data_IF_405665445938
#
_entry.id   IF_405665445938
#
_cell.length_a   1.000
_cell.length_b   1.000
_cell.length_c   1.000
_cell.angle_alpha   90.00
_cell.angle_beta   90.00
_cell.angle_gamma   90.00
#
_symmetry.space_group_name_H-M   'P 1'
#
loop_
_entity.id
_entity.type
_entity.pdbx_description
1 polymer ?
#
# COMPACT_ATOMS: atom_id res chain seq x y z
N UNK A 1 10.19 7.35 -4.21
CA UNK A 1 11.74 7.77 -3.88
C UNK A 1 12.76 6.86 -2.92
N UNK A 2 13.43 7.44 -2.61
CA UNK A 2 13.94 6.55 -2.20
C UNK A 2 14.57 6.93 -0.43
N UNK A 3 14.53 6.52 0.42
CA UNK A 3 15.56 6.71 2.13
C UNK A 3 16.64 6.06 2.09
N UNK A 4 17.62 7.07 2.26
CA UNK A 4 19.05 6.40 2.32
C UNK A 4 19.48 6.69 3.57
N UNK A 5 20.16 5.58 3.99
CA UNK A 5 21.01 5.84 5.56
C UNK A 5 22.41 6.54 5.03
N UNK A 6 22.99 7.25 6.04
CA UNK A 6 23.90 7.60 5.58
C UNK A 6 24.91 7.82 7.08
N UNK A 7 26.01 6.95 6.81
CA UNK A 7 27.11 6.42 7.77
C UNK A 7 28.37 6.39 7.92
N UNK A 8 28.74 7.59 8.21
CA UNK A 8 30.34 8.18 7.86
C UNK A 8 30.21 9.22 6.33
N UNK A 9 30.96 8.64 4.97
CA UNK A 9 31.45 8.53 4.12
C UNK A 9 30.16 7.63 3.39
N UNK A 10 29.67 6.90 3.67
CA UNK A 10 28.95 5.76 3.22
C UNK A 10 26.96 6.38 2.71
N UNK A 11 26.61 6.22 2.04
CA UNK A 11 25.30 6.56 1.68
C UNK A 11 24.50 4.53 1.42
N UNK A 12 24.00 4.22 2.22
CA UNK A 12 23.40 2.87 2.16
C UNK A 12 21.93 2.94 1.74
N UNK A 13 21.62 2.20 0.79
CA UNK A 13 19.92 1.73 0.62
C UNK A 13 19.11 1.49 1.25
N UNK A 14 18.15 1.92 2.24
CA UNK A 14 17.41 1.43 3.21
C UNK A 14 15.81 0.94 2.47
N UNK A 15 15.12 1.92 2.05
CA UNK A 15 13.41 1.47 1.67
C UNK A 15 13.37 2.57 0.09
N UNK A 16 12.85 1.64 -0.33
CA UNK A 16 12.07 2.50 -1.76
C UNK A 16 10.35 2.75 -1.36
N UNK A 17 10.17 3.63 -1.97
CA UNK A 17 8.89 3.98 -1.83
C UNK A 17 8.23 4.34 -3.04
N UNK A 18 7.10 3.99 -3.18
CA UNK A 18 6.21 4.33 -4.59
C UNK A 18 5.06 3.74 -4.37
N UNK A 19 4.04 4.71 -4.84
CA UNK A 19 2.54 4.75 -4.61
C UNK A 19 2.13 4.46 -6.36
N UNK A 20 1.11 3.68 -6.22
CA UNK A 20 0.43 2.53 -7.21
C UNK A 20 -0.80 3.93 -7.81
N UNK A 21 -0.28 4.57 -9.09
CA UNK A 21 -1.51 5.55 -9.32
C UNK A 21 -2.74 4.58 -9.41
N UNK A 22 -2.88 3.62 -10.13
CA UNK A 22 -4.16 2.23 -10.50
C UNK A 22 -5.26 2.63 -8.91
N UNK A 23 -4.68 2.53 -7.70
CA UNK A 23 -5.16 2.08 -6.66
C UNK A 23 -5.15 2.58 -4.98
N UNK A 24 -3.93 3.48 -5.31
CA UNK A 24 -3.14 4.23 -3.89
C UNK A 24 -2.70 3.14 -3.06
N UNK A 25 -2.56 1.81 -3.84
CA UNK A 25 -1.40 1.36 -2.72
C UNK A 25 -0.08 1.95 -2.25
N UNK A 26 0.32 1.46 -1.32
CA UNK A 26 1.68 2.32 -1.00
C UNK A 26 2.90 0.69 -1.04
N UNK A 27 3.70 1.00 -1.71
CA UNK A 27 4.85 -0.15 -1.73
C UNK A 27 5.91 0.50 -0.91
N UNK A 28 6.46 -0.04 -0.03
CA UNK A 28 7.60 -0.33 0.59
C UNK A 28 8.62 -1.20 0.55
N UNK A 29 9.75 -0.91 -0.82
CA UNK A 29 10.68 -2.44 -0.52
C UNK A 29 11.91 -2.19 -0.07
N UNK A 30 12.44 -3.18 0.26
CA UNK A 30 13.52 -2.92 1.51
C UNK A 30 14.56 -3.60 0.50
N UNK A 31 15.40 -3.07 0.01
CA UNK A 31 17.10 -4.04 -1.02
C UNK A 31 16.93 -4.86 0.10
N UNK A 32 17.75 -5.67 0.34
CA UNK A 32 18.57 -6.60 1.03
C UNK A 32 19.68 -7.43 -0.09
N UNK A 33 21.17 -7.55 0.25
CA UNK A 33 21.91 -8.34 -0.04
C UNK A 33 21.43 -9.68 0.27
N UNK A 34 21.24 -10.86 -1.20
CA UNK A 34 21.42 -12.14 -1.18
C UNK A 34 22.32 -12.40 -0.17
N UNK A 35 22.19 -12.86 1.28
CA UNK A 35 23.14 -13.39 2.38
C UNK A 35 22.61 -14.69 2.46
N UNK A 36 23.41 -16.35 2.39
CA UNK A 36 22.83 -16.84 2.87
C UNK A 36 22.93 -16.69 4.94
N UNK A 37 21.56 -16.61 4.92
CA UNK A 37 21.25 -16.35 6.13
C UNK A 37 19.94 -15.39 6.01
N UNK A 38 18.77 -16.01 6.51
CA UNK A 38 17.21 -16.03 6.50
C UNK A 38 17.11 -14.36 6.92
N UNK A 39 16.20 -14.34 6.28
CA UNK A 39 15.24 -13.29 6.70
C UNK A 39 14.07 -13.95 7.36
N UNK A 40 14.34 -13.56 9.00
CA UNK A 40 13.27 -14.09 9.66
C UNK A 40 12.29 -13.18 10.34
N UNK A 41 11.62 -13.51 10.36
CA UNK A 41 10.07 -12.58 10.60
C UNK A 41 9.82 -13.01 12.06
N UNK A 42 9.77 -11.96 12.37
CA UNK A 42 9.20 -12.11 14.31
C UNK A 42 7.42 -11.07 14.41
N UNK A 43 6.90 -12.42 15.05
CA UNK A 43 5.37 -11.88 15.46
C UNK A 43 5.36 -12.06 16.96
N UNK A 44 4.85 -10.20 17.28
CA UNK A 44 4.77 -9.87 18.54
C UNK A 44 3.48 -10.06 18.87
N UNK A 45 3.02 -11.25 20.36
CA UNK A 45 2.03 -11.49 20.64
C UNK A 45 1.59 -10.82 21.71
N UNK A 46 0.23 -9.93 21.82
CA UNK A 46 -0.75 -9.89 22.97
C UNK A 46 -0.37 -10.44 24.31
N UNK A 47 0.54 -9.27 25.19
CA UNK A 47 1.01 -9.36 26.24
C UNK A 47 2.86 -9.91 26.46
N UNK A 48 3.58 -9.46 24.79
CA UNK A 48 5.04 -8.91 25.39
C UNK A 48 5.29 -10.31 25.07
N UNK A 49 5.21 -11.22 25.02
CA UNK A 49 5.60 -12.81 24.50
C UNK A 49 6.70 -12.74 23.21
N UNK A 50 7.34 -12.73 22.73
CA UNK A 50 7.69 -13.42 21.17
C UNK A 50 7.38 -14.24 20.76
N UNK A 51 7.16 -14.43 19.35
CA UNK A 51 6.91 -15.83 18.67
C UNK A 51 7.56 -15.70 17.76
N UNK A 52 8.42 -16.56 17.41
CA UNK A 52 9.49 -16.58 16.56
C UNK A 52 9.05 -17.62 15.30
N UNK A 53 8.95 -17.04 14.30
CA UNK A 53 8.29 -18.26 12.75
C UNK A 53 9.67 -17.93 12.13
N UNK A 54 10.24 -18.98 12.18
CA UNK A 54 11.30 -18.95 10.85
C UNK A 54 10.68 -19.31 9.67
N UNK A 55 10.79 -18.32 8.80
CA UNK A 55 10.31 -18.90 7.73
C UNK A 55 12.08 -19.32 6.86
N UNK A 56 12.50 -20.32 6.11
CA UNK A 56 13.54 -20.85 5.84
C UNK A 56 13.00 -20.64 4.18
N UNK A 57 13.05 -19.14 3.77
CA UNK A 57 12.82 -18.33 2.60
C UNK A 57 13.76 -18.13 2.06
N UNK A 58 13.78 -18.68 0.46
CA UNK A 58 14.85 -18.77 -0.82
C UNK A 58 15.61 -17.13 -0.44
N UNK A 59 16.87 -16.96 -0.38
CA UNK A 59 17.57 -15.45 -0.50
C UNK A 59 17.12 -14.81 -1.49
N UNK A 60 15.87 -14.11 -0.72
CA UNK A 60 15.22 -12.92 -2.10
C UNK A 60 16.20 -11.52 -1.87
N UNK A 61 16.51 -10.83 -3.15
CA UNK A 61 17.09 -9.82 -3.17
C UNK A 61 16.30 -8.42 -2.35
N UNK A 62 14.88 -8.70 -2.27
CA UNK A 62 14.21 -7.43 -1.51
C UNK A 62 13.05 -8.33 -0.57
N UNK A 63 12.82 -7.62 0.51
CA UNK A 63 11.24 -7.62 1.23
C UNK A 63 10.58 -6.61 0.71
N UNK A 64 9.38 -7.12 0.50
CA UNK A 64 8.13 -5.86 -0.08
C UNK A 64 6.90 -5.38 1.20
N UNK A 65 6.59 -4.76 1.68
CA UNK A 65 5.67 -4.23 2.46
C UNK A 65 4.74 -3.92 1.21
N UNK A 66 3.07 -3.75 1.53
CA UNK A 66 2.14 -3.34 0.66
C UNK A 66 1.31 -2.71 1.51
N UNK A 67 0.66 -1.58 1.23
CA UNK A 67 -0.34 -1.06 1.86
C UNK A 67 -1.20 -0.05 1.22
N UNK A 68 -2.31 -1.41 0.70
CA UNK A 68 -3.54 -1.16 0.27
C UNK A 68 -4.39 -0.13 0.81
N UNK A 69 -5.01 0.85 -0.29
CA UNK A 69 -5.79 2.01 0.13
C UNK A 69 -6.80 1.39 0.92
N UNK A 70 -7.48 0.39 1.01
CA UNK A 70 -8.32 -0.33 2.24
C UNK A 70 -7.96 -0.67 3.44
N UNK A 71 -6.67 -0.13 3.45
CA UNK A 71 -6.00 -0.88 4.94
C UNK A 71 -5.57 -1.97 5.31
N UNK A 72 -5.50 -2.91 4.11
CA UNK A 72 -5.18 -4.12 4.22
C UNK A 72 -3.23 -4.06 4.48
N UNK A 73 -3.08 -4.87 4.93
CA UNK A 73 -1.38 -4.69 5.09
C UNK A 73 -0.77 -5.56 4.57
N UNK A 74 -0.28 -6.21 3.40
CA UNK A 74 0.74 -7.40 2.51
C UNK A 74 2.30 -7.26 2.80
N UNK A 75 2.45 -8.48 3.87
CA UNK A 75 3.99 -8.67 4.55
C UNK A 75 4.77 -9.73 3.10
N UNK A 76 4.61 -9.23 1.86
CA UNK A 76 5.23 -10.24 0.81
C UNK A 76 4.85 -11.36 0.48
N UNK A 77 3.96 -11.86 1.35
CA UNK A 77 2.99 -13.45 0.95
C UNK A 77 3.36 -14.44 2.14
N UNK A 78 4.64 -13.59 3.39
CA UNK A 78 5.67 -14.10 4.12
C UNK A 78 5.26 -14.51 5.46
N UNK A 79 3.72 -13.39 6.01
CA UNK A 79 3.16 -13.57 7.04
C UNK A 79 1.63 -13.36 6.90
N UNK A 80 0.91 -13.67 7.74
CA UNK A 80 -1.05 -12.95 7.17
C UNK A 80 -0.70 -11.76 7.27
N UNK A 81 -1.94 -11.43 6.83
CA UNK A 81 -1.77 -9.82 6.13
C UNK A 81 -2.55 -9.08 7.76
N UNK A 82 -2.62 -8.06 7.79
CA UNK A 82 -3.22 -7.31 8.75
C UNK A 82 -3.58 -6.23 8.36
N UNK A 83 -4.91 -6.06 9.37
CA UNK A 83 -5.41 -4.58 8.79
C UNK A 83 -5.86 -3.25 9.90
N UNK A 84 -5.44 -2.20 8.93
CA UNK A 84 -5.93 -0.77 9.58
C UNK A 84 -6.96 -0.36 8.80
N UNK A 85 -6.98 0.80 9.53
CA UNK A 85 -8.27 2.03 8.84
C UNK A 85 -7.63 2.28 7.23
N UNK A 86 -8.62 2.34 6.26
CA UNK A 86 -8.41 2.96 5.24
C UNK A 86 -7.31 4.10 4.87
N UNK A 87 -6.24 4.23 3.86
CA UNK A 87 -5.64 4.50 3.88
C UNK A 87 -5.67 6.13 4.06
N UNK A 88 -7.09 6.48 3.04
CA UNK A 88 -7.48 7.89 3.12
C UNK A 88 -8.19 8.73 4.10
N UNK A 89 -8.46 7.72 5.04
CA UNK A 89 -9.10 8.16 6.43
C UNK A 89 -8.39 7.51 7.46
N UNK A 90 -7.38 7.13 7.84
CA UNK A 90 -6.76 6.74 8.73
C UNK A 90 -6.88 7.35 9.96
N UNK A 91 -7.57 6.85 11.61
CA UNK A 91 -8.14 7.86 12.12
C UNK A 91 -7.10 7.77 13.26
N UNK A 92 -5.84 7.17 13.34
CA UNK A 92 -4.80 7.39 14.54
C UNK A 92 -3.32 6.46 13.65
N UNK A 93 -2.06 6.83 14.26
CA UNK A 93 -1.25 6.45 13.59
C UNK A 93 -1.30 4.77 14.07
N UNK A 94 -0.87 3.93 13.26
CA UNK A 94 -0.45 2.29 13.24
C UNK A 94 0.65 1.75 12.98
N UNK A 95 1.28 1.35 14.43
CA UNK A 95 2.62 0.83 13.36
C UNK A 95 2.33 -0.55 12.90
N UNK A 96 3.69 -0.37 11.98
CA UNK A 96 3.45 -1.56 10.80
C UNK A 96 4.02 -2.38 10.88
N UNK A 97 5.44 -2.50 11.20
CA UNK A 97 6.71 -3.06 10.83
C UNK A 97 7.79 -2.48 11.85
N UNK A 98 8.70 -3.30 12.58
CA UNK A 98 9.62 -3.12 13.24
C UNK A 98 10.91 -3.85 12.02
N UNK A 99 11.67 -2.40 11.85
CA UNK A 99 12.69 -3.38 10.48
C UNK A 99 13.84 -3.31 11.36
N UNK A 100 14.79 -4.27 11.65
CA UNK A 100 16.39 -4.20 12.11
C UNK A 100 17.02 -4.78 11.13
N UNK A 101 18.48 -3.47 11.25
CA UNK A 101 19.68 -3.63 10.25
C UNK A 101 20.82 -4.24 11.47
N UNK A 102 21.12 -5.93 11.41
CA UNK A 102 21.83 -6.18 12.62
C UNK A 102 23.09 -5.86 12.43
N UNK A 103 23.63 -5.16 10.80
CA UNK A 103 24.96 -5.58 10.60
C UNK A 103 24.91 -4.17 9.30
N UNK A 104 25.52 -3.42 9.00
CA UNK A 104 24.96 -2.59 8.06
C UNK A 104 25.73 -2.96 6.42
N UNK A 105 26.58 -4.16 6.56
CA UNK A 105 27.08 -4.98 5.64
C UNK A 105 25.90 -5.60 4.75
N UNK A 106 24.80 -5.70 5.40
CA UNK A 106 23.65 -6.39 4.62
C UNK A 106 22.69 -5.29 3.87
N UNK A 107 23.27 -4.24 4.17
CA UNK A 107 22.69 -3.29 3.03
C UNK A 107 23.47 -3.43 1.89
N UNK A 108 23.24 -2.23 0.80
CA UNK A 108 23.67 -2.42 -0.46
C UNK A 108 24.13 -0.42 -0.20
N UNK A 109 25.63 -0.32 -0.60
CA UNK A 109 25.75 0.67 -1.13
C UNK A 109 25.62 1.25 -2.29
N UNK A 110 25.32 2.67 -2.06
CA UNK A 110 24.83 3.44 -3.02
C UNK A 110 25.64 4.09 -4.09
N UNK A 111 25.77 3.18 -5.02
CA UNK A 111 27.05 3.48 -6.18
C UNK A 111 26.43 4.26 -7.41
N UNK A 112 25.24 5.37 -7.09
CA UNK A 112 24.74 6.09 -7.74
C UNK A 112 24.62 7.73 -7.32
N UNK A 113 24.34 8.74 -8.01
CA UNK A 113 24.07 10.25 -7.94
C UNK A 113 22.68 9.68 -6.70
N UNK A 114 22.68 10.60 -5.96
CA UNK A 114 21.45 11.28 -4.83
C UNK A 114 20.43 11.66 -5.66
N UNK A 115 19.17 11.06 -6.00
CA UNK A 115 18.33 11.58 -7.10
C UNK A 115 17.53 12.60 -6.42
N UNK A 116 16.91 13.20 -7.48
CA UNK A 116 15.84 14.39 -6.66
C UNK A 116 14.57 13.86 -5.70
N UNK A 117 14.44 14.27 -4.65
CA UNK A 117 13.20 13.62 -4.24
C UNK A 117 13.85 12.30 -3.01
N UNK A 118 15.12 12.20 -3.35
CA UNK A 118 15.50 10.88 -1.92
C UNK A 118 15.55 11.64 -0.50
N UNK A 119 15.63 10.84 0.19
CA UNK A 119 15.99 11.68 1.54
C UNK A 119 16.70 10.88 2.72
N UNK A 120 18.02 11.65 2.66
CA UNK A 120 18.81 11.21 3.67
C UNK A 120 18.72 11.34 5.20
N UNK A 121 18.54 10.15 5.88
CA UNK A 121 18.78 9.61 7.26
C UNK A 121 20.35 9.96 7.88
N UNK A 122 20.59 10.81 8.30
CA UNK A 122 22.04 10.99 8.89
C UNK A 122 21.99 10.14 10.44
N UNK A 123 22.98 9.25 10.33
CA UNK A 123 23.46 8.76 11.53
C UNK A 123 24.78 8.55 11.68
N UNK A 124 25.47 8.95 11.30
CA UNK A 124 26.89 8.81 11.58
C UNK A 124 28.05 8.96 13.22
N UNK A 125 26.70 9.52 14.11
CA UNK A 125 26.69 9.07 15.80
C UNK A 125 26.40 7.72 16.04
N UNK A 126 25.72 7.26 15.46
CA UNK A 126 24.88 5.88 15.71
C UNK A 126 25.37 4.59 15.52
N UNK A 127 25.59 3.62 16.16
CA UNK A 127 25.83 2.76 16.39
C UNK A 127 25.17 1.94 16.08
N UNK A 128 25.55 0.62 14.78
CA UNK A 128 24.24 -0.60 14.72
C UNK A 128 24.82 -0.95 15.98
N UNK A 129 23.70 -2.20 16.05
CA UNK A 129 22.38 -2.39 15.34
C UNK A 129 21.14 -1.47 15.40
N UNK A 130 20.53 -0.96 14.17
CA UNK A 130 19.72 -0.03 14.24
C UNK A 130 18.39 -0.44 13.69
N UNK A 131 17.10 -0.24 14.42
CA UNK A 131 16.01 -0.84 14.63
C UNK A 131 15.11 0.64 13.58
N UNK A 132 14.38 0.11 13.01
CA UNK A 132 13.38 1.37 12.72
C UNK A 132 12.23 0.74 13.14
N UNK A 133 11.46 1.48 13.69
CA UNK A 133 9.60 1.37 14.02
C UNK A 133 9.28 2.15 12.58
N UNK A 134 8.15 1.64 12.07
CA UNK A 134 7.43 1.92 10.19
C UNK A 134 5.76 1.96 10.85
N UNK A 135 5.45 3.07 10.68
CA UNK A 135 4.47 3.68 11.09
C UNK A 135 3.30 4.67 10.36
N UNK A 136 2.48 4.21 10.30
CA UNK A 136 1.60 5.15 8.97
C UNK A 136 0.71 6.12 9.76
N UNK A 137 0.42 7.21 9.31
CA UNK A 137 -0.76 8.04 10.60
C UNK A 137 -1.05 9.42 9.81
N UNK A 138 -2.47 9.39 10.02
CA UNK A 138 -3.04 10.48 9.62
C UNK A 138 -2.55 12.07 9.46
N UNK A 139 -1.15 12.63 10.27
CA UNK A 139 -0.59 13.48 10.56
C UNK A 139 0.50 12.93 11.11
N UNK A 140 1.68 14.62 10.63
CA UNK A 140 2.97 14.05 11.04
C UNK A 140 3.40 13.82 12.54
N UNK A 141 3.47 12.58 12.91
CA UNK A 141 4.32 12.57 14.22
C UNK A 141 4.65 13.60 15.07
N UNK A 142 4.45 13.71 16.27
CA UNK A 142 4.92 15.03 16.59
C UNK A 142 6.71 14.65 17.42
N UNK A 143 7.58 15.99 16.92
CA UNK A 143 8.85 15.52 17.15
C UNK A 143 9.00 15.17 18.44
N UNK A 144 10.18 14.28 18.27
CA UNK A 144 10.65 13.10 19.64
C UNK A 144 12.11 13.14 19.76
N UNK A 145 12.79 13.03 20.39
CA UNK A 145 14.34 12.48 20.90
C UNK A 145 14.70 11.50 20.06
N UNK A 146 14.57 11.88 18.79
CA UNK A 146 15.18 10.71 18.30
C UNK A 146 15.62 10.78 16.64
N UNK A 147 16.39 10.54 15.48
CA UNK A 147 16.06 10.17 14.25
C UNK A 147 15.54 9.56 13.93
N UNK A 148 14.93 9.98 12.52
CA UNK A 148 13.75 10.09 12.10
C UNK A 148 13.31 10.55 10.51
N UNK A 149 12.39 9.53 9.75
CA UNK A 149 12.10 10.90 8.56
C UNK A 149 10.36 10.57 8.62
N UNK A 150 9.85 11.40 7.92
CA UNK A 150 8.27 11.27 7.62
C UNK A 150 8.44 11.88 6.56
N UNK A 151 7.53 11.47 5.63
CA UNK A 151 7.06 10.83 4.41
C UNK A 151 5.73 11.13 4.42
N UNK A 152 4.97 12.24 4.00
CA UNK A 152 3.39 12.68 3.20
C UNK A 152 4.00 11.57 2.08
N UNK A 153 2.39 10.87 1.76
CA UNK A 153 1.94 10.11 0.48
C UNK A 153 0.64 10.78 0.60
N UNK A 154 -0.30 10.79 -0.50
CA UNK A 154 -1.75 10.45 -0.93
C UNK A 154 -2.34 11.77 -0.37
N UNK A 155 -1.06 13.60 0.33
CA UNK A 155 -1.50 14.04 0.57
C UNK A 155 -1.99 14.27 1.91
N UNK A 156 -2.10 13.27 2.72
CA UNK A 156 -2.66 12.89 3.94
C UNK A 156 -2.46 12.06 4.56
N UNK A 157 -1.57 11.08 3.88
CA UNK A 157 -0.77 9.93 4.94
C UNK A 157 0.73 10.29 5.24
N UNK A 158 1.20 9.96 5.97
CA UNK A 158 2.44 10.27 6.70
C UNK A 158 2.83 8.80 6.87
N UNK A 159 3.78 8.17 6.07
CA UNK A 159 4.62 7.05 6.45
C UNK A 159 5.96 7.73 7.51
N UNK A 160 6.38 7.16 9.02
CA UNK A 160 7.29 7.66 9.87
C UNK A 160 8.37 6.28 9.91
N UNK A 161 9.48 6.55 9.11
CA UNK A 161 10.90 5.57 9.62
C UNK A 161 11.09 6.37 11.17
N UNK A 162 11.08 5.86 12.08
CA UNK A 162 11.68 6.04 13.89
C UNK A 162 12.77 5.03 14.11
N UNK A 163 13.61 5.70 14.47
CA UNK A 163 14.93 4.84 15.25
C UNK A 163 14.10 4.14 16.77
N UNK A 164 14.62 3.26 17.06
CA UNK A 164 13.41 2.75 18.11
C UNK A 164 14.60 1.89 18.92
N UNK A 165 14.79 1.79 20.12
CA UNK A 165 15.87 0.60 20.55
C UNK A 165 14.93 -0.89 21.18
N UNK A 166 15.02 -1.92 20.97
CA UNK A 166 14.48 -2.81 20.87
C UNK A 166 15.41 -4.09 21.41
N UNK A 167 16.40 -3.36 21.75
CA UNK A 167 17.47 -4.39 21.56
C UNK A 167 17.02 -5.88 23.00
N UNK A 168 16.74 -5.57 23.72
CA UNK A 168 16.29 -6.26 24.70
C UNK A 168 15.19 -7.66 24.40
N UNK A 169 14.58 -6.97 23.05
CA UNK A 169 13.29 -7.93 22.76
C UNK A 169 14.10 -8.83 21.10
N UNK A 170 15.01 -8.76 21.27
CA UNK A 170 15.86 -9.45 19.83
C UNK A 170 16.68 -10.90 20.40
N UNK A 171 16.06 -11.84 19.75
CA UNK A 171 16.86 -13.08 20.49
C UNK A 171 18.13 -13.15 20.11
N UNK A 172 19.07 -13.96 20.47
CA UNK A 172 20.49 -14.13 20.61
C UNK A 172 20.51 -14.57 19.52
N UNK A 173 19.86 -15.54 18.79
CA UNK A 173 20.75 -16.12 17.29
C UNK A 173 20.30 -14.74 16.37
N UNK A 174 19.79 -13.42 16.45
CA UNK A 174 19.35 -13.06 15.77
C UNK A 174 20.12 -11.20 15.56
N UNK A 175 21.10 -10.63 16.88
CA UNK A 175 21.41 -10.43 16.90
C UNK A 175 22.10 -9.57 15.65
N UNK A 176 22.64 -10.43 15.13
CA UNK A 176 23.54 -9.98 13.61
C UNK A 176 23.18 -9.83 12.30
N UNK A 177 21.81 -10.42 12.44
CA UNK A 177 21.02 -10.40 11.61
C UNK A 177 20.22 -9.41 11.16
N UNK A 178 19.75 -8.98 9.71
CA UNK A 178 18.58 -8.72 9.29
C UNK A 178 17.41 -8.86 9.51
N UNK A 179 16.46 -8.13 10.30
CA UNK A 179 15.31 -9.08 10.79
C UNK A 179 13.97 -7.93 10.76
N UNK A 180 12.90 -8.38 10.32
CA UNK A 180 11.35 -7.71 10.49
C UNK A 180 10.85 -8.18 11.79
N UNK A 181 10.12 -7.33 12.41
CA UNK A 181 8.95 -7.53 13.52
C UNK A 181 7.66 -7.25 13.29
N UNK A 182 6.34 -7.90 12.96
CA UNK A 182 5.61 -7.56 12.50
C UNK A 182 4.23 -7.86 13.83
N UNK A 183 3.51 -7.04 13.81
CA UNK A 183 2.60 -7.17 14.97
C UNK A 183 1.67 -8.37 14.07
N UNK A 184 0.91 -9.27 15.12
CA UNK A 184 0.22 -10.08 14.31
C UNK A 184 -1.28 -9.47 14.42
N UNK A 185 -2.01 -8.73 15.08
CA UNK A 185 -3.18 -7.93 14.76
C UNK A 185 -2.68 -6.14 14.62
N UNK A 186 -3.59 -6.04 12.86
CA UNK A 186 -3.02 -4.71 13.10
C UNK A 186 -4.34 -3.92 14.25
N UNK A 187 -4.77 -2.29 13.99
CA UNK A 187 -5.44 -2.15 14.56
C UNK A 187 -6.92 -2.39 14.37
N UNK A 188 -7.10 -2.99 13.33
CA UNK A 188 -8.55 -3.35 12.82
C UNK A 188 -7.99 -5.24 12.64
N UNK A 189 -9.39 -6.38 13.22
CA UNK A 189 -9.65 -7.50 13.05
C UNK A 189 -9.64 -7.86 11.82
N UNK A 190 -10.36 -6.89 11.37
CA UNK A 190 -10.81 -7.62 9.82
C UNK A 190 -10.80 -5.94 9.03
N UNK A 191 -10.50 -6.74 7.47
CA UNK A 191 -10.87 -5.32 6.54
C UNK A 191 -11.84 -4.52 6.73
N UNK A 192 -11.78 -2.93 7.20
CA UNK A 192 -13.36 -2.11 7.12
C UNK A 192 -14.25 -2.35 5.98
N UNK A 193 -13.27 -2.23 4.78
CA UNK A 193 -13.66 -1.80 3.59
C UNK A 193 -13.28 -2.80 2.26
N UNK A 194 -14.12 -2.98 1.55
CA UNK A 194 -13.51 -3.50 0.31
C UNK A 194 -12.70 -2.96 -0.32
N UNK A 195 -11.50 -3.64 -1.32
CA UNK A 195 -10.96 -3.19 -2.04
C UNK A 195 -11.33 -1.84 -3.49
N UNK A 196 -12.70 -2.49 -3.84
CA UNK A 196 -13.47 -1.72 -4.94
C UNK A 196 -13.76 -0.35 -4.66
N UNK A 197 -14.51 -0.31 -3.42
CA UNK A 197 -14.68 1.06 -2.34
C UNK A 197 -13.58 1.68 -2.09
N UNK A 198 -12.38 1.36 -1.55
CA UNK A 198 -11.10 2.21 -1.27
C UNK A 198 -10.46 2.59 -2.36
N UNK A 199 -10.96 1.94 -3.67
CA UNK A 199 -10.37 2.38 -5.08
C UNK A 199 -10.94 3.90 -5.46
N UNK A 200 -12.53 3.68 -5.49
CA UNK A 200 -13.80 4.62 -5.98
C UNK A 200 -12.85 6.00 -4.82
N UNK A 201 -12.97 5.82 -3.38
CA UNK A 201 -12.71 6.78 -2.13
C UNK A 201 -11.56 7.98 -2.55
N UNK A 202 -10.29 6.92 -2.60
CA UNK A 202 -8.86 6.87 -3.23
C UNK A 202 -9.18 7.81 -4.24
N UNK A 203 -9.79 7.44 -5.71
CA UNK A 203 -10.02 8.42 -6.87
C UNK A 203 -10.89 10.06 -6.52
N UNK A 204 -11.38 9.93 -5.50
CA UNK A 204 -12.55 10.43 -5.21
C UNK A 204 -11.38 12.18 -4.51
N UNK A 205 -10.29 11.16 -3.35
CA UNK A 205 -9.58 12.67 -3.18
C UNK A 205 -8.59 13.19 -3.95
N UNK A 206 -8.20 12.22 -5.48
CA UNK A 206 -7.31 12.65 -6.17
C UNK A 206 -8.21 13.44 -7.44
N UNK A 207 -9.56 13.57 -7.97
CA UNK A 207 -9.71 14.00 -8.88
C UNK A 207 -10.70 15.07 -7.97
N UNK A 208 -11.34 15.01 -6.79
CA UNK A 208 -12.43 15.83 -6.24
C UNK A 208 -13.87 15.84 -7.21
N UNK A 209 -14.21 15.37 -7.83
CA UNK A 209 -15.50 15.20 -8.59
C UNK A 209 -15.90 14.11 -9.40
N UNK A 210 -15.39 13.01 -9.14
CA UNK A 210 -16.45 11.34 -9.36
C UNK A 210 -16.42 11.15 -7.98
N UNK A 211 -17.58 10.19 -7.99
CA UNK A 211 -18.42 9.42 -7.34
C UNK A 211 -18.53 8.18 -7.98
N UNK A 212 -17.94 8.05 -9.44
CA UNK A 212 -18.41 7.03 -10.20
C UNK A 212 -17.15 7.09 -11.23
N UNK A 213 -15.92 6.65 -11.00
CA UNK A 213 -15.02 6.27 -11.81
C UNK A 213 -14.73 4.93 -12.55
N UNK A 214 -15.08 4.64 -13.38
CA UNK A 214 -14.75 3.14 -14.05
C UNK A 214 -13.42 2.56 -13.77
N UNK A 215 -13.47 1.59 -13.60
CA UNK A 215 -11.97 0.78 -12.93
C UNK A 215 -12.14 -0.55 -14.20
N UNK A 216 -11.08 -0.60 -14.94
CA UNK A 216 -10.72 -1.63 -15.90
C UNK A 216 -10.03 -0.88 -16.85
N UNK A 217 -9.96 -2.15 -17.79
CA UNK A 217 -10.20 -3.51 -17.92
C UNK A 217 -9.47 -4.35 -17.46
N UNK A 218 -10.64 -5.82 -17.00
CA UNK A 218 -9.72 -6.93 -16.77
C UNK A 218 -9.17 -7.60 -17.74
N UNK A 219 -8.80 -9.14 -17.03
CA UNK A 219 -8.07 -9.90 -18.20
C UNK A 219 -9.54 -10.18 -19.43
N UNK A 220 -10.23 -9.98 -19.31
CA UNK A 220 -11.03 -10.17 -20.05
C UNK A 220 -12.18 -8.90 -20.78
N UNK A 221 -11.50 -8.15 -20.57
CA UNK A 221 -12.06 -6.73 -20.74
C UNK A 221 -13.76 -6.14 -20.57
N UNK A 222 -13.73 -6.57 -19.12
CA UNK A 222 -14.66 -5.96 -18.45
C UNK A 222 -14.07 -4.90 -17.70
N UNK A 223 -14.77 -3.54 -17.49
CA UNK A 223 -15.05 -2.81 -16.21
C UNK A 223 -16.06 -2.95 -15.32
N UNK A 224 -15.59 -2.49 -14.18
CA UNK A 224 -16.64 -1.68 -13.11
C UNK A 224 -17.18 -0.22 -13.22
N UNK A 225 -18.14 0.01 -12.52
CA UNK A 225 -18.35 0.94 -12.33
C UNK A 225 -19.08 1.27 -11.05
N UNK A 226 -18.46 1.59 -9.93
CA UNK A 226 -19.31 1.45 -8.81
C UNK A 226 -20.00 3.14 -7.85
N UNK A 227 -21.04 3.33 -7.18
CA UNK A 227 -21.34 4.61 -6.86
C UNK A 227 -22.33 4.18 -5.27
N UNK A 228 -22.86 5.42 -5.08
CA UNK A 228 -23.77 5.47 -3.49
C UNK A 228 -24.54 6.13 -4.50
N UNK A 229 -26.20 5.26 -3.99
CA UNK A 229 -27.34 6.43 -4.30
C UNK A 229 -28.08 5.90 -3.29
N UNK A 230 -29.11 6.98 -2.78
CA UNK A 230 -30.25 6.99 -1.45
C UNK A 230 -31.50 6.55 -1.93
N UNK A 231 -31.13 6.49 -3.46
CA UNK A 231 -32.30 6.72 -4.30
C UNK A 231 -32.49 4.55 -3.97
N UNK A 232 -34.15 4.67 -4.49
CA UNK A 232 -35.05 3.15 -3.94
C UNK A 232 -34.45 2.34 -4.98
N UNK A 233 -34.28 2.57 -6.28
CA UNK A 233 -34.02 2.01 -7.43
C UNK A 233 -33.05 2.58 -7.79
N UNK A 234 -31.96 1.18 -8.00
CA UNK A 234 -30.42 2.14 -9.22
C UNK A 234 -30.68 2.43 -9.99
N UNK A 235 -30.01 3.85 -10.32
CA UNK A 235 -30.01 4.56 -11.76
C UNK A 235 -29.32 3.54 -12.50
N UNK A 236 -29.73 3.66 -14.24
CA UNK A 236 -28.81 3.06 -14.85
C UNK A 236 -27.49 4.40 -15.55
N UNK A 237 -26.59 3.30 -15.56
CA UNK A 237 -25.59 3.63 -15.89
C UNK A 237 -25.19 3.78 -17.45
N UNK A 238 -25.36 5.04 -17.98
CA UNK A 238 -24.98 5.38 -19.38
C UNK A 238 -23.35 5.38 -19.34
N UNK A 239 -22.79 4.85 -20.24
CA UNK A 239 -21.05 5.04 -19.97
C UNK A 239 -21.11 5.00 -21.78
N UNK A 240 -20.28 6.38 -22.26
CA UNK A 240 -20.30 6.65 -23.83
C UNK A 240 -18.64 6.47 -23.44
N UNK A 241 -17.84 6.07 -24.55
CA UNK A 241 -16.58 6.19 -25.32
C UNK A 241 -16.21 6.94 -25.81
N UNK A 242 -14.97 7.79 -26.01
CA UNK A 242 -14.84 8.69 -27.17
C UNK A 242 -14.85 8.02 -28.36
N UNK A 243 -14.50 7.30 -28.70
CA UNK A 243 -14.58 6.62 -29.88
C UNK A 243 -15.90 6.27 -30.51
N UNK A 244 -16.59 6.80 -31.21
CA UNK A 244 -18.57 6.88 -31.73
C UNK A 244 -18.26 5.16 -32.24
N UNK A 245 -17.24 4.69 -32.78
CA UNK A 245 -17.53 2.76 -33.59
C UNK A 245 -17.58 2.13 -32.68
N UNK A 246 -17.35 2.86 -30.65
CA UNK A 246 -17.44 1.47 -29.58
C UNK A 246 -18.77 2.25 -28.35
N UNK A 247 -18.96 0.79 -28.45
CA UNK A 247 -20.16 1.53 -27.08
C UNK A 247 -20.46 0.45 -25.84
N UNK A 248 -20.49 0.60 -24.70
CA UNK A 248 -20.75 0.12 -23.77
C UNK A 248 -21.95 -0.99 -23.45
N UNK A 249 -21.49 -2.00 -23.13
CA UNK A 249 -23.16 -2.89 -22.82
C UNK A 249 -22.64 -3.29 -21.37
N UNK A 250 -23.28 -3.04 -20.51
CA UNK A 250 -23.72 -3.53 -19.14
C UNK A 250 -24.14 -4.90 -19.14
N UNK A 251 -23.26 -5.66 -18.32
CA UNK A 251 -23.31 -7.12 -17.95
C UNK A 251 -24.19 -7.57 -16.95
N UNK A 252 -23.87 -6.27 -16.04
CA UNK A 252 -24.47 -6.57 -14.96
C UNK A 252 -24.26 -5.64 -13.61
N UNK A 253 -25.94 -5.40 -12.86
CA UNK A 253 -25.80 -4.45 -12.17
C UNK A 253 -26.34 -4.05 -10.60
N UNK A 254 -25.58 -4.60 -9.75
CA UNK A 254 -26.06 -5.19 -8.09
C UNK A 254 -25.71 -3.90 -7.27
N UNK A 255 -26.40 -4.09 -6.06
CA UNK A 255 -27.34 -3.17 -5.24
C UNK A 255 -26.70 -3.63 -3.84
N UNK A 256 -26.04 -2.76 -2.68
CA UNK A 256 -26.14 -3.42 -1.67
C UNK A 256 -26.72 -2.59 -0.88
N UNK A 257 -27.68 -2.92 -0.12
CA UNK A 257 -29.20 -2.25 0.35
C UNK A 257 -28.55 -1.70 1.79
N UNK A 258 -27.36 -2.18 2.45
CA UNK A 258 -26.70 -1.77 3.61
C UNK A 258 -26.06 -0.39 3.59
N UNK A 259 -25.04 -0.56 2.37
CA UNK A 259 -24.14 0.76 1.98
C UNK A 259 -25.04 1.48 0.96
N UNK A 260 -26.01 1.36 1.17
CA UNK A 260 -26.66 2.08 -0.58
C UNK A 260 -25.57 2.04 -1.81
N UNK A 261 -24.99 1.10 -1.96
CA UNK A 261 -23.61 0.62 -2.90
C UNK A 261 -24.04 -0.22 -4.56
N UNK A 262 -24.17 1.16 -5.50
CA UNK A 262 -24.55 0.19 -6.85
C UNK A 262 -23.14 -0.06 -7.32
N UNK A 263 -22.87 -1.30 -7.54
CA UNK A 263 -21.86 -1.61 -9.08
C UNK A 263 -22.07 -2.06 -10.21
N UNK A 264 -22.22 -1.44 -11.43
CA UNK A 264 -22.11 -1.67 -12.54
C UNK A 264 -20.97 -2.45 -13.40
N UNK A 265 -21.08 -3.56 -13.90
CA UNK A 265 -19.99 -4.26 -14.66
C UNK A 265 -20.54 -3.83 -15.97
N UNK A 266 -19.75 -3.87 -16.84
CA UNK A 266 -19.88 -3.58 -18.24
C UNK A 266 -18.39 -3.78 -18.96
N UNK A 267 -18.77 -3.95 -20.57
CA UNK A 267 -17.51 -3.64 -21.49
C UNK A 267 -17.99 -3.03 -22.59
N UNK A 268 -16.75 -2.68 -23.36
CA UNK A 268 -16.71 -2.01 -24.59
C UNK A 268 -16.92 -2.99 -25.53
N UNK A 269 -17.72 -2.65 -26.73
CA UNK A 269 -17.75 -3.71 -27.62
C UNK A 269 -17.55 -2.36 -28.96
N UNK A 270 -17.16 -2.90 -30.17
CA UNK A 270 -16.86 -2.41 -31.29
C UNK A 270 -18.80 -2.58 -31.67
N UNK A 271 -18.74 -1.73 -32.47
CA UNK A 271 -20.19 -1.28 -32.89
C UNK A 271 -20.89 -2.06 -34.28
N UNK A 272 -19.46 -2.46 -35.25
CA UNK A 272 -19.99 -2.77 -36.43
C UNK A 272 -19.81 -4.57 -35.99
N UNK A 273 -18.34 -4.81 -35.21
CA UNK A 273 -18.18 -6.56 -35.11
C UNK A 273 -18.96 -7.23 -33.78
N UNK A 274 -19.72 -6.28 -32.87
CA UNK A 274 -19.79 -6.92 -31.20
C UNK A 274 -18.61 -7.53 -31.19
N UNK A 275 -17.68 -7.12 -31.21
CA UNK A 275 -16.08 -7.65 -30.47
C UNK A 275 -15.63 -7.27 -28.85
N UNK A 276 -15.39 -7.40 -28.27
CA UNK A 276 -15.11 -7.20 -26.43
C UNK A 276 -13.71 -7.20 -27.21
N UNK A 277 -13.78 -5.62 -26.49
CA UNK A 277 -12.24 -4.31 -26.41
C UNK A 277 -11.86 -5.00 -25.58
N UNK A 278 -10.86 -5.57 -25.06
CA UNK A 278 -9.63 -6.42 -23.95
C UNK A 278 -8.93 -5.21 -23.38
N UNK A 279 -8.72 -3.77 -24.13
CA UNK A 279 -7.62 -2.93 -24.15
C UNK A 279 -8.71 -2.00 -23.26
N UNK A 280 -7.71 -1.15 -22.59
CA UNK A 280 -8.50 0.20 -22.36
C UNK A 280 -8.76 1.32 -23.15
N UNK A 281 -10.25 1.59 -23.20
CA UNK A 281 -11.00 2.57 -23.88
C UNK A 281 -11.09 3.99 -23.26
N UNK A 282 -10.78 4.87 -23.77
CA UNK A 282 -10.97 6.16 -23.51
C UNK A 282 -12.71 6.45 -22.99
N UNK A 283 -13.48 7.07 -21.70
CA UNK A 283 -14.61 7.38 -22.12
C UNK A 283 -13.96 8.45 -21.84
N UNK A 284 -15.77 9.29 -22.60
CA UNK A 284 -15.83 10.39 -22.94
C UNK A 284 -16.69 11.07 -21.64
N UNK A 285 -17.67 9.63 -21.63
CA UNK A 285 -18.82 10.72 -20.10
C UNK A 285 -19.33 9.56 -19.66
N UNK A 286 -19.93 9.36 -18.09
CA UNK A 286 -20.86 8.51 -17.53
C UNK A 286 -21.73 9.26 -16.82
N UNK A 287 -22.80 9.02 -17.48
CA UNK A 287 -24.35 9.48 -16.92
C UNK A 287 -25.00 8.50 -15.82
N UNK A 288 -25.64 9.11 -14.92
CA UNK A 288 -26.31 7.95 -14.17
C UNK A 288 -27.58 8.76 -14.30
N UNK A 289 -28.48 8.04 -14.88
CA UNK A 289 -29.66 7.89 -15.28
C UNK A 289 -31.11 7.88 -14.44
N UNK A 290 -31.47 8.60 -13.48
CA UNK A 290 -32.77 8.43 -12.58
C UNK A 290 -34.18 8.14 -13.29
N UNK A 291 -34.63 6.47 -13.70
CA UNK A 291 -36.11 6.65 -13.66
C UNK A 291 -36.76 7.05 -12.49
N UNK A 292 -37.76 8.14 -12.86
CA UNK A 292 -38.67 8.60 -12.00
C UNK A 292 -39.82 7.81 -11.36
#
# INVERSE_FOLDING_TARGET
MRILLQQGEKLLRFVKLEVTERDGSVILAFPTKPSKGAVRGFVSTKGGAYTTTETDDEPSESFKLTLHSSGRINFGGRHPAIFVGPLWSLAKASPVLVRRVGRLSSLTELNRPVANGDVILDLAQIRPPLSFEIAISPEPLPADDGPRVQVELLKRLFVTFRLVDIESLVPANLVGATSNFYPNVGTLETQAIGEDLALIEYHKLLHGKASHLPVGPNNVGEYRLVFQTQMRVAPDAVIKALNPDVEAEVIDQTRDPRTNRVQVRFRFVERKSGRVIKTPVEIAEVTLSAEL
#
